data_IF_186401332787
#
_entry.id   IF_186401332787
#
_cell.length_a   1.000
_cell.length_b   1.000
_cell.length_c   1.000
_cell.angle_alpha   90.00
_cell.angle_beta   90.00
_cell.angle_gamma   90.00
#
_symmetry.space_group_name_H-M   'P 1'
#
loop_
_entity.id
_entity.type
_entity.pdbx_description
1 polymer ?
#
# COMPACT_ATOMS: atom_id res chain seq x y z
N UNK A 1 -21.36 -11.57 79.95
CA UNK A 1 -20.23 -11.67 79.09
C UNK A 1 -20.75 -11.87 77.35
N UNK A 2 -20.58 -10.94 76.34
CA UNK A 2 -20.55 -11.44 75.19
C UNK A 2 -22.10 -11.36 74.64
N UNK A 3 -22.81 -10.32 73.20
CA UNK A 3 -22.43 -10.12 72.13
C UNK A 3 -23.81 -11.67 71.63
N UNK A 4 -24.47 -10.94 70.31
CA UNK A 4 -24.40 -9.87 69.09
C UNK A 4 -26.00 -9.98 68.61
N UNK A 5 -26.65 -8.84 68.46
CA UNK A 5 -26.57 -9.21 66.82
C UNK A 5 -26.19 -9.76 65.41
N UNK A 6 -27.27 -9.73 64.83
CA UNK A 6 -27.95 -9.69 64.01
C UNK A 6 -28.43 -10.68 62.89
N UNK A 7 -29.88 -10.63 62.17
CA UNK A 7 -30.26 -11.33 61.25
C UNK A 7 -31.58 -10.58 60.17
N UNK A 8 -30.95 -9.84 59.49
CA UNK A 8 -32.06 -9.35 58.22
C UNK A 8 -31.57 -8.52 57.38
N UNK A 9 -30.56 -9.63 56.34
CA UNK A 9 -30.03 -8.95 55.30
C UNK A 9 -30.10 -10.32 53.87
N UNK A 10 -30.36 -11.30 54.63
CA UNK A 10 -30.25 -12.75 53.64
C UNK A 10 -31.00 -12.76 52.41
N UNK A 11 -32.03 -12.28 52.31
CA UNK A 11 -32.85 -12.30 51.13
C UNK A 11 -33.06 -11.26 49.77
N UNK A 12 -31.83 -9.87 50.33
CA UNK A 12 -31.70 -9.01 49.26
C UNK A 12 -30.44 -9.43 48.77
N UNK A 13 -29.51 -10.06 48.76
CA UNK A 13 -28.37 -10.15 48.61
C UNK A 13 -28.08 -11.17 47.56
N UNK A 14 -29.12 -12.45 47.54
CA UNK A 14 -29.51 -13.34 46.97
C UNK A 14 -29.94 -12.83 45.00
N UNK A 15 -31.28 -11.79 45.51
CA UNK A 15 -31.32 -11.36 44.32
C UNK A 15 -30.93 -10.77 43.67
N UNK A 16 -30.34 -9.79 43.97
CA UNK A 16 -28.68 -8.73 43.24
C UNK A 16 -27.92 -9.50 42.81
N UNK A 17 -27.31 -10.75 43.11
CA UNK A 17 -26.73 -11.21 42.98
C UNK A 17 -27.05 -12.23 41.34
N UNK A 18 -27.81 -12.71 41.52
CA UNK A 18 -29.08 -13.26 40.34
C UNK A 18 -29.25 -12.26 39.29
N UNK A 19 -29.93 -10.79 39.39
CA UNK A 19 -30.21 -9.79 38.60
C UNK A 19 -28.54 -9.84 37.58
N UNK A 20 -27.60 -9.13 38.51
CA UNK A 20 -26.30 -9.08 38.37
C UNK A 20 -25.73 -10.36 36.95
N UNK A 21 -25.54 -11.37 38.03
CA UNK A 21 -25.23 -12.64 36.94
C UNK A 21 -25.93 -12.78 35.75
N UNK A 22 -27.51 -12.11 35.35
CA UNK A 22 -28.19 -12.15 34.25
C UNK A 22 -27.63 -10.77 33.43
N UNK A 23 -27.90 -10.18 33.96
CA UNK A 23 -27.00 -8.55 33.39
C UNK A 23 -25.61 -8.75 32.65
N UNK A 24 -24.53 -10.06 33.30
CA UNK A 24 -23.50 -10.16 32.71
C UNK A 24 -23.22 -11.41 31.64
N UNK A 25 -24.51 -12.09 31.64
CA UNK A 25 -24.38 -12.84 30.63
C UNK A 25 -25.76 -12.20 29.61
N UNK A 26 -26.43 -11.41 29.58
CA UNK A 26 -27.09 -10.39 28.67
C UNK A 26 -26.19 -9.92 27.39
N UNK A 27 -25.04 -9.15 28.53
CA UNK A 27 -23.82 -8.11 28.04
C UNK A 27 -22.79 -9.15 26.87
N UNK A 28 -22.90 -10.50 27.91
CA UNK A 28 -21.81 -11.71 26.71
C UNK A 28 -22.55 -12.17 25.70
N UNK A 29 -23.78 -11.92 25.40
CA UNK A 29 -24.85 -12.19 24.29
C UNK A 29 -24.45 -11.53 22.87
N UNK A 30 -24.04 -10.22 23.10
CA UNK A 30 -23.69 -9.41 21.99
C UNK A 30 -22.38 -9.64 21.16
N UNK A 31 -21.63 -10.08 21.42
CA UNK A 31 -20.19 -10.36 20.84
C UNK A 31 -19.88 -11.70 19.67
N UNK A 32 -21.13 -11.83 19.48
CA UNK A 32 -21.12 -12.82 17.91
C UNK A 32 -21.01 -12.25 16.86
N UNK A 33 -19.97 -12.50 15.85
CA UNK A 33 -19.80 -12.17 14.52
C UNK A 33 -21.33 -12.97 13.86
N UNK A 34 -22.06 -12.06 12.83
CA UNK A 34 -23.09 -12.56 12.18
C UNK A 34 -22.83 -13.88 11.42
N UNK A 35 -23.57 -14.92 11.76
CA UNK A 35 -23.81 -16.59 11.10
C UNK A 35 -23.63 -16.09 9.63
N UNK A 36 -22.29 -16.51 8.48
CA UNK A 36 -22.81 -16.30 7.55
C UNK A 36 -21.96 -15.36 7.09
N UNK A 37 -21.28 -14.08 7.41
CA UNK A 37 -20.38 -13.06 7.26
C UNK A 37 -18.77 -14.13 6.31
N UNK A 38 -18.56 -13.93 5.21
CA UNK A 38 -16.65 -14.49 5.23
C UNK A 38 -16.31 -13.84 6.10
N UNK A 39 -14.94 -15.18 7.06
CA UNK A 39 -14.04 -14.93 7.39
C UNK A 39 -13.22 -14.53 6.59
N UNK A 40 -12.37 -12.72 6.60
CA UNK A 40 -11.83 -12.29 6.36
C UNK A 40 -10.45 -11.95 6.63
N UNK A 41 -8.90 -12.27 5.94
CA UNK A 41 -7.63 -12.74 6.62
C UNK A 41 -7.02 -11.26 5.31
N UNK A 42 -6.44 -11.11 6.23
CA UNK A 42 -5.56 -9.70 5.41
C UNK A 42 -4.34 -10.98 5.17
N UNK A 43 -3.66 -10.47 3.92
CA UNK A 43 -2.45 -10.87 3.08
C UNK A 43 -1.47 -9.95 2.65
N UNK A 44 -0.29 -9.66 3.46
CA UNK A 44 0.84 -8.79 2.88
C UNK A 44 2.01 -9.19 2.24
N UNK A 45 2.44 -8.62 1.45
CA UNK A 45 3.84 -8.80 0.49
C UNK A 45 4.24 -7.43 0.16
N UNK A 46 5.63 -7.42 -0.19
CA UNK A 46 6.01 -6.61 -1.18
C UNK A 46 7.61 -6.70 -1.32
N UNK A 47 8.38 -5.66 -1.57
CA UNK A 47 10.08 -5.98 -2.02
C UNK A 47 10.52 -4.31 -2.56
N UNK A 48 11.69 -4.77 -2.77
CA UNK A 48 12.22 -3.41 -2.82
C UNK A 48 12.02 -3.32 -5.10
N UNK A 49 11.98 -1.69 -5.30
CA UNK A 49 11.95 -1.30 -6.72
C UNK A 49 12.36 -0.11 -6.49
N UNK A 50 12.56 0.61 -7.93
CA UNK A 50 13.17 1.76 -8.19
C UNK A 50 13.48 2.53 -7.04
N UNK A 51 14.83 1.68 -6.36
CA UNK A 51 15.26 2.67 -5.24
C UNK A 51 14.76 2.75 -4.24
N UNK A 52 13.23 2.39 -3.56
CA UNK A 52 12.49 2.51 -3.29
C UNK A 52 11.85 0.76 -2.22
N UNK A 53 10.93 0.86 -1.81
CA UNK A 53 10.01 -0.44 -1.67
C UNK A 53 8.58 -0.19 -2.20
N UNK A 54 7.79 -1.59 -2.06
CA UNK A 54 6.11 -1.52 -2.34
C UNK A 54 6.03 -1.84 -1.20
N UNK A 55 4.50 -2.55 -0.76
CA UNK A 55 4.05 -3.23 -0.25
C UNK A 55 2.28 -3.37 -0.37
N UNK A 56 2.02 -4.32 -0.20
CA UNK A 56 0.64 -4.79 -0.71
C UNK A 56 -0.33 -5.43 0.28
N UNK A 57 -1.19 -5.13 0.46
CA UNK A 57 -2.29 -5.73 1.25
C UNK A 57 -3.14 -6.15 0.69
N UNK A 58 -4.05 -7.20 0.61
CA UNK A 58 -5.02 -7.70 0.22
C UNK A 58 -5.76 -9.11 1.23
N UNK A 59 -7.45 -8.31 1.11
CA UNK A 59 -8.33 -8.93 1.64
C UNK A 59 -8.89 -10.22 1.28
N UNK A 60 -8.63 -11.40 1.90
CA UNK A 60 -9.10 -12.50 1.16
C UNK A 60 -10.34 -13.49 1.88
N UNK A 61 -11.16 -14.28 1.86
CA UNK A 61 -12.15 -14.99 2.41
C UNK A 61 -11.10 -15.77 2.99
N UNK A 62 -11.14 -15.95 4.36
CA UNK A 62 -10.01 -16.59 5.79
C UNK A 62 -9.44 -17.91 5.65
N UNK A 63 -10.41 -19.05 4.64
CA UNK A 63 -10.41 -20.10 3.75
C UNK A 63 -9.46 -20.16 2.37
N UNK A 64 -9.05 -19.49 1.82
CA UNK A 64 -8.29 -18.94 1.27
C UNK A 64 -6.89 -18.80 1.54
N UNK A 65 -6.22 -19.04 0.29
CA UNK A 65 -4.22 -18.73 0.20
C UNK A 65 -4.19 -17.45 -0.28
N UNK A 66 -3.03 -16.77 -0.41
CA UNK A 66 -2.67 -15.81 -1.11
C UNK A 66 -2.68 -16.72 -2.94
N UNK A 67 -3.65 -16.51 -3.70
CA UNK A 67 -3.29 -16.81 -5.25
C UNK A 67 -1.75 -17.12 -5.52
N UNK A 68 -1.44 -17.79 -5.69
CA UNK A 68 -0.08 -18.49 -6.53
C UNK A 68 0.44 -17.60 -7.74
N UNK A 69 1.85 -16.96 -7.22
CA UNK A 69 2.69 -16.31 -8.30
C UNK A 69 1.53 -14.88 -8.60
N UNK A 70 0.63 -14.58 -7.65
CA UNK A 70 0.31 -13.37 -7.39
C UNK A 70 1.39 -12.01 -6.94
N UNK A 71 2.42 -12.63 -6.14
CA UNK A 71 3.67 -11.72 -5.63
C UNK A 71 4.45 -11.92 -6.51
N UNK A 72 4.83 -12.78 -7.27
CA UNK A 72 5.81 -12.81 -8.56
C UNK A 72 5.55 -11.69 -9.70
N UNK A 73 3.97 -11.90 -9.88
CA UNK A 73 3.53 -11.21 -11.11
C UNK A 73 3.24 -9.62 -10.84
N UNK A 74 2.97 -9.34 -9.85
CA UNK A 74 3.42 -8.17 -8.91
C UNK A 74 4.73 -7.03 -9.62
N UNK A 75 5.92 -7.96 -9.04
CA UNK A 75 6.99 -7.85 -9.19
C UNK A 75 7.40 -7.62 -10.43
N UNK A 76 6.87 -9.16 -11.12
CA UNK A 76 7.51 -8.81 -12.95
C UNK A 76 6.97 -7.50 -14.02
N UNK A 77 5.57 -7.00 -13.41
CA UNK A 77 4.91 -5.95 -13.74
C UNK A 77 5.42 -4.59 -13.24
N UNK A 78 6.40 -4.09 -12.03
CA UNK A 78 6.95 -3.33 -11.48
C UNK A 78 8.31 -3.50 -12.06
N UNK A 79 9.18 -4.35 -12.31
CA UNK A 79 10.33 -4.65 -13.24
C UNK A 79 10.30 -3.91 -14.56
N UNK A 80 9.08 -4.55 -14.92
CA UNK A 80 8.73 -3.92 -16.58
C UNK A 80 8.47 -2.07 -16.78
N UNK A 81 7.80 -1.89 -15.32
CA UNK A 81 7.92 -0.33 -15.82
C UNK A 81 8.99 0.38 -15.29
N UNK A 82 10.17 -0.36 -14.48
CA UNK A 82 11.80 -0.30 -14.01
C UNK A 82 12.52 -0.15 -15.35
N UNK A 83 11.78 -1.26 -16.28
CA UNK A 83 13.13 -1.17 -17.41
C UNK A 83 12.06 -0.14 -18.55
N UNK A 84 11.02 0.70 -18.17
CA UNK A 84 11.22 1.35 -19.57
C UNK A 84 10.85 3.11 -18.75
N UNK A 85 11.19 3.35 -17.29
CA UNK A 85 10.65 4.91 -17.10
C UNK A 85 12.07 4.62 -16.41
N UNK A 86 13.14 4.08 -15.66
CA UNK A 86 14.03 4.32 -15.04
C UNK A 86 14.58 4.62 -15.70
N UNK A 87 15.30 6.37 -15.08
CA UNK A 87 16.33 7.44 -15.31
C UNK A 87 17.43 6.75 -14.94
N UNK A 88 17.78 6.04 -14.04
CA UNK A 88 19.20 5.71 -13.23
C UNK A 88 19.61 4.09 -14.14
N UNK A 89 18.77 3.17 -15.29
CA UNK A 89 19.03 2.24 -15.79
C UNK A 89 19.09 2.76 -17.43
N UNK A 90 20.33 2.31 -17.78
CA UNK A 90 20.91 2.96 -19.15
C UNK A 90 20.07 1.95 -20.15
N UNK A 91 19.38 1.02 -19.88
CA UNK A 91 19.12 -0.02 -20.75
C UNK A 91 17.51 0.29 -20.37
N UNK A 92 17.41 1.54 -19.77
CA UNK A 92 15.53 1.70 -19.90
C UNK A 92 15.39 2.18 -21.27
N UNK A 93 13.72 2.09 -21.34
CA UNK A 93 13.42 3.00 -23.05
C UNK A 93 14.05 4.69 -22.47
N UNK A 94 13.24 4.57 -21.34
CA UNK A 94 13.69 6.52 -21.92
C UNK A 94 14.77 6.98 -21.28
N UNK A 95 15.89 6.15 -20.94
CA UNK A 95 17.42 6.28 -21.03
C UNK A 95 17.92 6.09 -22.34
N UNK A 96 17.32 5.43 -22.94
CA UNK A 96 17.95 5.74 -24.73
C UNK A 96 17.21 6.70 -25.08
N UNK A 97 16.28 6.37 -24.74
CA UNK A 97 15.87 8.20 -25.58
C UNK A 97 16.27 9.22 -25.16
N UNK A 98 16.73 8.98 -23.60
CA UNK A 98 17.81 10.77 -23.66
C UNK A 98 18.86 10.53 -23.80
N UNK A 99 18.90 9.30 -24.39
CA UNK A 99 21.06 9.58 -24.80
C UNK A 99 20.97 9.67 -26.08
N UNK A 100 20.15 9.29 -27.01
CA UNK A 100 20.06 9.79 -28.36
C UNK A 100 20.33 11.29 -28.58
N UNK A 101 21.01 11.14 -29.88
CA UNK A 101 21.85 12.48 -30.41
C UNK A 101 20.77 13.13 -31.49
N UNK A 102 20.35 14.28 -31.69
CA UNK A 102 19.58 15.24 -32.40
C UNK A 102 18.06 14.33 -32.42
N UNK A 103 17.16 15.30 -33.41
CA UNK A 103 15.80 14.86 -33.81
C UNK A 103 15.78 13.91 -34.61
N UNK A 104 15.95 12.70 -34.20
CA UNK A 104 15.66 11.07 -34.39
C UNK A 104 14.31 10.73 -33.92
N UNK A 105 13.63 9.55 -34.72
CA UNK A 105 12.48 9.16 -34.76
C UNK A 105 12.38 7.43 -33.56
N UNK A 106 12.38 7.37 -32.32
CA UNK A 106 12.33 6.21 -31.66
C UNK A 106 11.31 5.33 -31.57
N UNK A 107 11.56 4.44 -31.79
CA UNK A 107 10.55 3.17 -31.55
C UNK A 107 10.66 3.14 -29.90
N UNK A 108 9.08 3.24 -29.52
CA UNK A 108 8.74 3.49 -27.96
C UNK A 108 7.66 2.20 -27.67
N UNK A 109 7.54 1.90 -27.01
CA UNK A 109 6.45 1.15 -26.37
C UNK A 109 5.35 2.10 -26.05
N UNK A 110 3.79 1.53 -26.30
CA UNK A 110 2.67 2.32 -26.00
C UNK A 110 2.77 2.71 -24.48
N UNK A 111 3.24 1.98 -23.84
CA UNK A 111 3.25 2.30 -22.20
C UNK A 111 3.80 3.59 -22.39
N UNK A 112 4.86 3.71 -22.67
CA UNK A 112 6.16 4.91 -22.61
C UNK A 112 5.00 6.42 -23.32
N UNK A 113 4.61 5.87 -24.65
CA UNK A 113 4.25 7.11 -25.15
C UNK A 113 2.85 7.37 -24.37
N UNK A 114 1.79 6.70 -23.94
CA UNK A 114 0.90 7.04 -22.85
C UNK A 114 1.50 7.56 -21.68
N UNK A 115 2.34 7.90 -21.22
CA UNK A 115 2.77 8.49 -19.99
C UNK A 115 3.94 9.78 -20.26
N UNK A 116 4.79 9.45 -21.39
CA UNK A 116 5.12 11.12 -21.73
C UNK A 116 3.53 11.62 -22.29
N UNK A 117 2.80 11.29 -22.83
CA UNK A 117 1.27 11.97 -23.11
C UNK A 117 0.88 12.49 -22.30
N UNK A 118 0.20 11.99 -21.59
CA UNK A 118 -0.54 12.43 -20.03
C UNK A 118 0.45 13.47 -19.01
N UNK A 119 1.88 13.10 -19.13
CA UNK A 119 2.66 13.91 -18.38
C UNK A 119 2.69 15.54 -19.25
N UNK A 120 2.58 15.34 -20.82
CA UNK A 120 2.33 16.37 -21.31
C UNK A 120 1.38 17.68 -21.42
N UNK A 121 -0.19 16.55 -20.80
CA UNK A 121 -1.49 17.14 -20.64
C UNK A 121 -1.61 17.92 -19.36
N UNK A 122 -0.88 17.24 -18.37
CA UNK A 122 -0.54 17.53 -16.80
C UNK A 122 0.38 19.04 -17.06
N UNK A 123 1.12 19.05 -17.77
CA UNK A 123 2.01 20.16 -18.02
C UNK A 123 1.42 21.29 -18.49
N UNK A 124 0.53 21.32 -19.50
CA UNK A 124 -0.08 22.08 -19.91
C UNK A 124 -1.25 22.58 -18.88
N UNK A 125 -1.97 21.30 -17.99
CA UNK A 125 -3.10 21.45 -16.54
C UNK A 125 -2.54 22.28 -15.67
N UNK A 126 -1.50 22.40 -15.85
CA UNK A 126 -0.18 23.04 -14.53
C UNK A 126 0.15 24.14 -15.24
N UNK A 127 0.31 24.94 -15.84
CA UNK A 127 0.71 25.66 -16.51
C UNK A 127 2.17 26.22 -16.53
N UNK A 128 2.87 24.85 -17.17
CA UNK A 128 4.27 24.48 -17.07
C UNK A 128 4.84 23.93 -15.33
N UNK A 129 3.87 24.33 -14.51
CA UNK A 129 4.42 23.80 -12.91
C UNK A 129 5.40 22.39 -13.42
N UNK A 130 4.23 21.42 -14.01
CA UNK A 130 4.76 20.06 -14.64
C UNK A 130 5.61 20.28 -15.73
N UNK A 131 6.39 19.25 -15.27
CA UNK A 131 7.54 19.91 -17.23
C UNK A 131 8.69 18.67 -16.56
N UNK A 132 8.25 17.71 -17.95
CA UNK A 132 9.22 16.23 -17.93
C UNK A 132 10.91 16.34 -18.48
N UNK A 133 11.21 17.73 -18.98
CA UNK A 133 12.12 17.81 -19.30
C UNK A 133 13.06 18.51 -19.02
N UNK A 134 12.93 18.67 -17.98
CA UNK A 134 13.74 19.60 -17.00
C UNK A 134 15.16 18.37 -16.10
N UNK A 135 15.14 17.52 -16.96
CA UNK A 135 16.80 16.59 -16.40
C UNK A 135 17.67 17.37 -16.61
N UNK A 136 18.13 17.36 -17.80
CA UNK A 136 19.15 18.63 -17.70
C UNK A 136 19.66 19.69 -16.54
N UNK A 137 18.42 20.41 -15.71
CA UNK A 137 18.59 21.24 -14.85
C UNK A 137 18.53 20.14 -13.58
N UNK A 138 17.95 19.13 -13.47
CA UNK A 138 17.95 18.18 -12.40
C UNK A 138 19.46 17.52 -11.73
N UNK A 139 20.52 17.29 -13.26
CA UNK A 139 21.49 16.74 -13.14
C UNK A 139 22.93 18.25 -13.02
N UNK A 140 22.14 19.35 -13.51
CA UNK A 140 23.44 20.62 -13.09
C UNK A 140 23.09 20.81 -11.48
N UNK A 141 22.05 20.24 -10.77
CA UNK A 141 22.03 20.70 -9.34
C UNK A 141 22.39 19.49 -8.58
N UNK A 142 22.62 18.10 -9.27
CA UNK A 142 22.85 16.69 -8.80
C UNK A 142 21.95 16.03 -7.91
N UNK A 143 20.91 16.50 -7.93
CA UNK A 143 19.85 15.69 -7.76
C UNK A 143 19.49 14.62 -8.70
N UNK A 144 20.20 14.23 -10.22
CA UNK A 144 19.17 13.28 -11.32
C UNK A 144 20.55 12.20 -10.92
N UNK A 145 20.67 11.14 -12.24
CA UNK A 145 21.36 10.06 -11.97
C UNK A 145 23.12 10.34 -12.90
N UNK A 146 23.37 12.15 -13.46
CA UNK A 146 24.26 12.50 -13.99
C UNK A 146 25.63 12.82 -12.74
N UNK A 147 24.94 12.63 -11.91
CA UNK A 147 25.78 13.55 -10.13
C UNK A 147 26.56 12.61 -9.88
N UNK A 148 27.45 11.70 -10.34
CA UNK A 148 28.01 10.59 -9.88
C UNK A 148 29.32 10.23 -10.67
N UNK A 149 30.53 11.04 -10.47
CA UNK A 149 31.77 10.44 -10.95
C UNK A 149 32.16 11.30 -12.78
N UNK A 150 32.29 12.43 -12.76
CA UNK A 150 33.67 13.01 -13.98
C UNK A 150 34.83 13.42 -12.65
N UNK A 151 35.48 12.06 -12.45
CA UNK A 151 36.85 12.05 -12.09
C UNK A 151 36.90 10.82 -12.27
#
# INVERSE_FOLDING_TARGET
MRRNQTRSGRWQDDAVCWCAGWLIALLLAGCGRPDGAPDLQEFSFGGPVMGTSYHIKVVLPGDGELPEGLSAGVHERLERVNALMSTYRSDSEVSRFNAAEGPVWMDCSAETVAVVAEALELGRMTDGALDITVGPLVDLWHFGSGGGDAD
#
